data_IF_044381742479
#
_entry.id   IF_044381742479
#
_cell.length_a   1.000
_cell.length_b   1.000
_cell.length_c   1.000
_cell.angle_alpha   90.00
_cell.angle_beta   90.00
_cell.angle_gamma   90.00
#
_symmetry.space_group_name_H-M   'P 1'
#
loop_
_entity.id
_entity.type
_entity.pdbx_description
1 polymer ?
#
# COMPACT_ATOMS: atom_id res chain seq x y z
N UNK A 1 1.64 15.79 4.65
CA UNK A 1 2.20 15.85 3.37
C UNK A 1 1.12 17.03 2.74
N UNK A 2 0.32 16.37 2.36
CA UNK A 2 -0.64 17.77 1.83
C UNK A 2 -0.76 19.16 2.31
N UNK A 3 -0.04 19.57 3.65
CA UNK A 3 -0.60 20.76 3.95
C UNK A 3 0.67 21.88 3.30
N UNK A 4 1.88 21.19 2.71
CA UNK A 4 3.14 21.75 2.30
C UNK A 4 2.80 21.86 0.64
N UNK A 5 2.11 21.90 -0.14
CA UNK A 5 1.59 22.14 -1.40
C UNK A 5 2.70 21.47 -2.24
N UNK A 6 3.09 21.92 -3.39
CA UNK A 6 3.62 21.32 -4.59
C UNK A 6 5.36 21.64 -4.66
N UNK A 7 5.28 22.70 -3.82
CA UNK A 7 6.56 23.68 -3.52
C UNK A 7 7.86 22.68 -3.11
N UNK A 8 7.64 21.49 -2.09
CA UNK A 8 8.51 20.67 -1.76
C UNK A 8 8.51 19.25 -2.53
N UNK A 9 7.71 19.23 -3.47
CA UNK A 9 7.90 18.19 -4.37
C UNK A 9 9.45 18.02 -4.93
N UNK A 10 9.57 16.50 -4.84
CA UNK A 10 10.82 16.74 -5.49
C UNK A 10 10.70 16.44 -6.87
N UNK A 11 12.02 16.65 -7.40
CA UNK A 11 11.90 17.03 -9.09
C UNK A 11 12.61 15.46 -9.37
N UNK A 12 12.07 15.21 -10.67
CA UNK A 12 12.41 14.16 -10.98
C UNK A 12 13.77 13.51 -11.19
N UNK A 13 15.02 14.63 -11.59
CA UNK A 13 15.96 14.45 -11.62
C UNK A 13 16.20 14.24 -9.78
N UNK A 14 15.80 14.57 -9.07
CA UNK A 14 16.23 14.66 -7.98
C UNK A 14 16.07 13.28 -7.12
N UNK A 15 14.80 12.40 -7.91
CA UNK A 15 14.11 11.24 -7.68
C UNK A 15 14.77 10.11 -8.02
N UNK A 16 15.55 10.17 -9.33
CA UNK A 16 16.37 9.57 -10.51
C UNK A 16 17.69 9.40 -9.63
N UNK A 17 18.62 10.61 -9.40
CA UNK A 17 19.88 10.70 -8.34
C UNK A 17 19.96 10.08 -7.68
N UNK A 18 18.54 10.06 -5.98
CA UNK A 18 18.68 9.45 -5.43
C UNK A 18 18.25 7.42 -5.64
N UNK A 19 17.88 6.99 -6.43
CA UNK A 19 17.55 5.77 -7.39
C UNK A 19 18.89 5.24 -7.57
N UNK A 20 20.10 6.19 -8.42
CA UNK A 20 20.84 6.23 -8.69
C UNK A 20 22.14 5.83 -7.51
N UNK A 21 22.04 6.28 -6.40
CA UNK A 21 23.15 6.62 -5.49
C UNK A 21 22.68 5.01 -4.64
N UNK A 22 21.43 5.00 -4.55
CA UNK A 22 20.53 3.97 -3.84
C UNK A 22 21.19 2.55 -4.61
N UNK A 23 21.42 2.35 -5.55
CA UNK A 23 21.77 1.48 -6.63
C UNK A 23 23.21 0.78 -5.95
N UNK A 24 24.27 2.13 -6.25
CA UNK A 24 25.42 1.99 -4.93
C UNK A 24 25.35 1.35 -3.94
N UNK A 25 24.72 1.63 -2.83
CA UNK A 25 24.40 0.78 -1.84
C UNK A 25 23.81 -0.17 -1.99
N UNK A 26 23.49 -0.73 -2.89
CA UNK A 26 22.97 -2.29 -3.21
C UNK A 26 20.99 -2.21 -2.95
N UNK A 27 20.83 -0.94 -2.95
CA UNK A 27 19.50 -0.69 -3.06
C UNK A 27 18.55 -0.80 -4.67
N UNK A 28 17.83 -1.97 -4.44
CA UNK A 28 16.86 -2.16 -5.61
C UNK A 28 15.39 -2.07 -5.67
N UNK A 29 14.43 -1.41 -4.45
CA UNK A 29 13.61 -1.90 -4.04
C UNK A 29 13.33 -0.02 -3.34
N UNK A 30 12.27 0.36 -4.22
CA UNK A 30 11.56 1.51 -3.83
C UNK A 30 10.28 1.60 -3.69
N UNK A 31 9.92 2.53 -2.76
CA UNK A 31 8.45 2.65 -2.08
C UNK A 31 8.45 4.31 -2.46
N UNK A 32 7.18 4.56 -3.45
CA UNK A 32 6.47 5.66 -3.64
C UNK A 32 5.58 5.90 -2.75
N UNK A 33 5.91 7.00 -1.76
CA UNK A 33 4.52 7.42 -0.55
C UNK A 33 4.89 8.86 -0.45
N UNK A 34 3.40 9.49 0.11
CA UNK A 34 3.38 11.05 0.73
C UNK A 34 1.83 10.99 0.40
N UNK A 35 1.21 11.87 -0.08
CA UNK A 35 -0.12 12.23 -0.48
C UNK A 35 -0.74 11.20 -1.74
N UNK A 36 -0.76 11.23 -2.53
CA UNK A 36 -1.27 10.41 -3.48
C UNK A 36 -0.69 10.13 -4.34
N UNK A 37 0.81 9.43 -4.93
CA UNK A 37 1.79 9.33 -5.23
C UNK A 37 1.77 9.11 -7.21
N UNK A 38 0.12 8.47 -7.43
CA UNK A 38 -0.54 8.70 -8.95
C UNK A 38 -0.70 9.80 -9.89
N UNK A 39 -0.52 10.80 -9.01
CA UNK A 39 -0.56 12.35 -8.76
C UNK A 39 0.39 12.42 -9.93
N UNK A 40 1.86 11.75 -9.95
CA UNK A 40 2.90 11.77 -11.22
C UNK A 40 3.06 10.79 -11.45
N UNK A 41 2.26 9.83 -12.02
CA UNK A 41 2.30 8.41 -12.90
C UNK A 41 3.09 8.69 -13.89
N UNK A 42 3.32 9.61 -14.64
CA UNK A 42 4.02 9.78 -15.84
C UNK A 42 6.02 10.07 -15.47
N UNK A 43 6.05 10.39 -14.34
CA UNK A 43 7.42 10.52 -13.40
C UNK A 43 7.79 8.93 -13.31
N UNK A 44 6.78 8.50 -12.73
CA UNK A 44 6.93 7.06 -12.06
C UNK A 44 6.95 6.03 -13.17
N UNK A 45 6.47 5.97 -14.10
CA UNK A 45 6.51 4.98 -15.16
C UNK A 45 7.79 5.76 -15.79
N UNK A 46 8.26 6.80 -15.76
CA UNK A 46 9.75 7.08 -16.60
C UNK A 46 11.12 6.71 -15.66
N UNK A 47 10.76 6.83 -14.65
CA UNK A 47 11.69 6.35 -13.24
C UNK A 47 11.74 4.64 -13.93
N UNK A 48 10.67 3.60 -13.72
CA UNK A 48 10.57 2.49 -13.97
C UNK A 48 11.51 2.13 -15.19
N UNK A 49 11.15 2.82 -16.72
CA UNK A 49 12.00 2.63 -17.65
C UNK A 49 13.38 2.95 -17.21
N UNK A 50 13.80 3.98 -16.85
CA UNK A 50 15.18 4.23 -16.86
C UNK A 50 15.97 3.31 -15.78
N UNK A 51 15.68 2.60 -14.99
CA UNK A 51 15.88 1.38 -13.85
C UNK A 51 15.13 0.42 -13.73
N UNK A 52 15.82 -0.12 -14.72
CA UNK A 52 14.80 -1.89 -15.32
C UNK A 52 15.74 -3.08 -13.76
N UNK A 53 16.70 -2.53 -13.58
CA UNK A 53 17.12 -3.29 -12.66
C UNK A 53 16.64 -3.17 -11.14
N UNK A 54 15.84 -2.09 -10.79
CA UNK A 54 15.19 -1.55 -9.69
C UNK A 54 13.14 -2.06 -9.54
N UNK A 55 12.97 -2.27 -9.04
CA UNK A 55 11.83 -2.80 -8.21
C UNK A 55 11.25 -1.53 -7.39
N UNK A 56 9.63 -1.23 -7.63
CA UNK A 56 9.14 0.39 -7.76
C UNK A 56 7.28 -0.43 -6.98
N UNK A 57 7.14 0.51 -5.79
CA UNK A 57 5.98 -0.10 -5.80
C UNK A 57 5.23 1.19 -5.13
N UNK A 58 3.94 1.26 -5.14
CA UNK A 58 3.29 2.79 -4.28
C UNK A 58 2.19 2.25 -3.81
N UNK A 59 1.63 2.80 -2.93
CA UNK A 59 0.44 3.24 -1.69
C UNK A 59 0.23 3.99 -2.59
N UNK A 60 -1.84 3.52 -3.18
CA UNK A 60 -2.89 4.75 -3.87
C UNK A 60 -4.37 4.39 -3.33
N UNK A 61 -5.08 5.33 -3.23
CA UNK A 61 -5.87 5.46 -3.23
C UNK A 61 -6.77 4.95 -4.43
N UNK A 62 -6.38 4.73 -5.60
CA UNK A 62 -6.79 4.14 -7.05
C UNK A 62 -7.42 4.89 -7.60
N UNK A 63 -7.35 6.16 -7.37
CA UNK A 63 -8.54 7.04 -8.20
C UNK A 63 -7.92 7.59 -9.33
N UNK A 64 -6.62 7.42 -9.45
CA UNK A 64 -6.06 7.96 -10.80
C UNK A 64 -5.42 6.19 -11.78
N UNK A 65 -5.98 5.50 -11.14
CA UNK A 65 -6.00 4.23 -12.08
C UNK A 65 -6.56 4.39 -12.99
N UNK A 66 -6.16 4.13 -14.33
CA UNK A 66 -6.97 4.24 -15.97
C UNK A 66 -6.37 2.67 -16.79
N UNK A 67 -6.72 3.00 -17.64
CA UNK A 67 -6.44 1.80 -18.87
C UNK A 67 -4.95 1.98 -19.05
N UNK A 68 -4.87 3.22 -19.47
CA UNK A 68 -3.38 3.56 -19.79
C UNK A 68 -2.26 3.45 -19.24
N UNK A 69 -2.49 3.79 -17.81
CA UNK A 69 -0.83 3.63 -16.89
C UNK A 69 -1.43 1.99 -16.36
N UNK A 70 -2.58 0.53 -17.17
CA UNK A 70 -2.38 -0.49 -16.40
C UNK A 70 -1.87 -1.14 -17.30
N UNK A 71 -1.79 -0.56 -18.87
CA UNK A 71 -0.75 -0.87 -20.06
C UNK A 71 0.77 -0.67 -19.62
N UNK A 72 0.65 0.70 -19.44
CA UNK A 72 2.62 0.69 -19.17
C UNK A 72 3.10 0.40 -18.05
N UNK A 73 2.33 0.50 -17.04
CA UNK A 73 2.68 -0.88 -16.11
C UNK A 73 3.38 -1.98 -16.23
N UNK A 74 2.43 -2.63 -17.22
CA UNK A 74 2.67 -3.98 -17.67
C UNK A 74 3.90 -3.77 -18.98
N UNK A 75 4.18 -2.87 -19.81
CA UNK A 75 5.38 -2.51 -20.33
C UNK A 75 6.53 -2.15 -19.60
N UNK A 76 6.33 -2.15 -18.40
CA UNK A 76 7.76 -1.26 -18.22
C UNK A 76 7.92 -2.78 -17.09
N UNK A 77 6.96 -3.88 -16.38
CA UNK A 77 7.09 -4.79 -15.77
C UNK A 77 7.78 -5.10 -14.37
N UNK A 78 8.35 -3.60 -13.91
CA UNK A 78 9.19 -3.80 -12.76
C UNK A 78 7.88 -2.54 -11.34
N UNK A 79 7.03 -2.22 -11.95
CA UNK A 79 5.95 -1.24 -10.38
C UNK A 79 4.74 -2.40 -10.30
N UNK A 80 4.38 -2.17 -8.92
CA UNK A 80 3.53 -2.61 -8.33
C UNK A 80 2.53 -1.66 -7.48
N UNK A 81 1.00 -2.13 -7.19
CA UNK A 81 0.15 -1.34 -6.76
C UNK A 81 -0.12 -1.80 -5.33
N UNK A 82 -0.36 -1.26 -4.41
CA UNK A 82 -0.91 -1.47 -3.47
C UNK A 82 -2.28 -0.37 -2.90
N UNK A 83 -3.17 -1.17 -2.99
CA UNK A 83 -4.98 -0.05 -3.04
C UNK A 83 -5.13 0.27 -1.27
N UNK A 84 -4.98 1.28 -0.88
CA UNK A 84 -5.54 1.67 0.45
C UNK A 84 -6.96 1.19 0.62
N UNK A 85 -7.34 0.41 1.46
CA UNK A 85 -8.19 -0.13 1.75
C UNK A 85 -8.25 -0.20 3.15
N UNK A 86 -9.64 -0.03 3.96
CA UNK A 86 -9.70 -0.06 5.45
C UNK A 86 -10.70 -1.57 6.51
N UNK A 87 -10.72 -2.03 5.37
CA UNK A 87 -11.90 -3.28 5.62
C UNK A 87 -12.81 -3.14 4.12
N UNK A 88 -13.89 -3.78 4.73
CA UNK A 88 -15.02 -3.53 3.70
C UNK A 88 -16.00 -2.30 3.35
N UNK A 89 -16.57 -2.08 2.64
CA UNK A 89 -17.93 -1.05 2.14
C UNK A 89 -17.78 0.11 3.37
N UNK A 90 -18.52 -0.38 3.94
CA UNK A 90 -18.55 0.94 5.15
C UNK A 90 -17.51 1.32 6.19
N UNK A 91 -16.92 0.31 6.56
CA UNK A 91 -15.51 0.80 6.81
C UNK A 91 -14.51 1.85 6.40
N UNK A 92 -14.31 1.20 5.25
CA UNK A 92 -13.58 1.96 4.03
C UNK A 92 -14.02 3.25 3.75
N UNK A 93 -15.66 3.18 3.29
CA UNK A 93 -16.28 4.69 3.14
C UNK A 93 -16.09 5.31 4.19
N UNK A 94 -16.03 4.85 5.96
CA UNK A 94 -16.13 6.32 6.85
C UNK A 94 -14.90 7.27 6.89
N UNK A 95 -13.75 6.32 6.70
CA UNK A 95 -12.76 6.30 7.18
C UNK A 95 -12.26 7.59 5.69
N UNK A 96 -12.47 7.03 4.37
CA UNK A 96 -11.82 7.25 3.76
C UNK A 96 -12.29 8.50 2.74
N UNK A 97 -13.85 8.47 3.16
CA UNK A 97 -15.32 8.93 2.22
C UNK A 97 -15.89 8.33 1.76
N UNK A 98 -17.06 8.57 1.21
CA UNK A 98 -18.16 8.10 0.92
C UNK A 98 -18.00 7.21 -0.81
N UNK A 99 -18.09 6.29 -1.15
CA UNK A 99 -17.84 5.90 -2.32
C UNK A 99 -16.55 5.47 -2.57
N UNK A 100 -15.51 5.70 -2.07
CA UNK A 100 -14.17 5.38 -1.71
C UNK A 100 -13.92 3.92 -2.21
N UNK A 101 -14.41 2.89 -1.21
CA UNK A 101 -14.57 1.33 -1.46
C UNK A 101 -14.43 1.02 -3.08
N UNK A 102 -15.78 1.51 -3.97
CA UNK A 102 -16.15 1.17 -4.95
C UNK A 102 -15.26 1.60 -6.44
N UNK A 103 -14.74 3.11 -5.79
CA UNK A 103 -13.53 2.98 -6.72
C UNK A 103 -12.19 2.31 -6.57
N UNK A 104 -11.97 1.80 -5.39
CA UNK A 104 -10.79 0.97 -5.16
C UNK A 104 -11.00 -0.35 -6.00
N UNK A 105 -12.59 -0.80 -5.76
CA UNK A 105 -12.84 -1.96 -6.20
C UNK A 105 -12.78 -1.88 -8.03
N UNK A 106 -12.82 -0.93 -8.39
CA UNK A 106 -12.93 -1.07 -9.75
C UNK A 106 -11.58 -0.93 -10.19
N UNK A 107 -10.51 0.10 -9.69
CA UNK A 107 -8.85 0.19 -9.99
C UNK A 107 -8.50 -1.40 -9.87
N UNK A 108 -8.76 -1.88 -9.17
CA UNK A 108 -8.38 -3.38 -8.87
C UNK A 108 -8.41 -4.43 -9.90
N UNK A 109 -9.92 -4.21 -10.48
CA UNK A 109 -10.78 -4.67 -11.39
C UNK A 109 -9.77 -4.75 -12.83
N UNK A 110 -9.51 -3.34 -12.88
CA UNK A 110 -8.73 -2.71 -14.18
C UNK A 110 -7.29 -3.46 -14.00
N UNK A 111 -6.61 -3.59 -12.69
CA UNK A 111 -5.08 -4.44 -12.53
C UNK A 111 -5.28 -5.70 -13.10
N UNK A 112 -6.58 -6.75 -12.43
CA UNK A 112 -6.58 -7.63 -12.93
C UNK A 112 -6.78 -8.16 -14.13
N UNK A 113 -7.96 -7.08 -14.88
CA UNK A 113 -7.35 -7.48 -16.29
C UNK A 113 -6.55 -7.50 -17.14
N UNK A 114 -5.87 -6.42 -16.79
CA UNK A 114 -4.37 -6.13 -17.43
C UNK A 114 -3.56 -7.05 -17.39
N UNK A 115 -4.12 -8.02 -15.99
CA UNK A 115 -3.20 -9.04 -15.51
C UNK A 115 -1.58 -8.74 -14.71
N UNK A 116 -2.11 -7.78 -14.50
CA UNK A 116 -1.25 -7.14 -13.34
C UNK A 116 -0.88 -7.73 -11.91
N UNK A 117 0.13 -7.70 -11.31
CA UNK A 117 0.55 -8.02 -9.59
C UNK A 117 0.29 -6.60 -8.96
N UNK A 118 -0.91 -6.93 -7.79
CA UNK A 118 -0.91 -6.08 -6.85
C UNK A 118 -1.59 -6.50 -5.84
N UNK A 119 -2.01 -5.66 -4.78
CA UNK A 119 -1.86 -6.00 -3.40
C UNK A 119 -2.94 -4.81 -2.03
N UNK A 120 -3.34 -4.77 -1.48
CA UNK A 120 -3.78 -3.91 -1.00
C UNK A 120 -2.96 -3.58 0.62
N UNK A 121 -3.32 -2.48 1.44
CA UNK A 121 -2.03 -1.62 2.34
C UNK A 121 -3.83 -1.12 3.39
N UNK A 122 -3.92 -1.62 4.54
CA UNK A 122 -4.80 -1.69 5.82
C UNK A 122 -4.17 -0.67 6.65
N UNK A 123 -5.11 0.02 7.36
CA UNK A 123 -4.42 1.21 8.81
C UNK A 123 -5.33 0.49 9.47
N UNK A 124 -5.00 -0.66 10.56
CA UNK A 124 -5.73 -0.89 11.73
C UNK A 124 -5.69 -0.30 12.74
N UNK A 125 -7.37 0.01 13.48
CA UNK A 125 -6.99 0.66 14.47
C UNK A 125 -8.23 0.10 15.32
N UNK A 126 -8.66 0.82 16.50
CA UNK A 126 -9.69 -0.26 17.56
C UNK A 126 -11.13 -0.54 16.77
N UNK A 127 -11.21 -0.02 15.93
CA UNK A 127 -12.90 0.35 14.93
C UNK A 127 -12.71 -1.32 13.82
N UNK A 128 -11.37 -1.23 13.50
CA UNK A 128 -11.25 -1.88 12.26
C UNK A 128 -10.68 -3.64 12.37
N UNK A 129 -9.76 -3.42 13.06
CA UNK A 129 -8.95 -4.95 13.43
C UNK A 129 -9.99 -6.09 12.94
N UNK A 130 -10.53 -6.19 14.02
CA UNK A 130 -11.68 -7.48 13.32
C UNK A 130 -12.00 -7.61 12.15
N UNK A 131 -12.69 -6.43 11.52
CA UNK A 131 -13.07 -6.50 9.89
C UNK A 131 -12.06 -6.90 8.97
N UNK A 132 -10.50 -5.70 8.92
CA UNK A 132 -9.44 -6.26 7.94
C UNK A 132 -8.76 -7.49 8.04
N UNK A 133 -9.05 -8.41 8.92
CA UNK A 133 -8.61 -9.53 9.62
C UNK A 133 -9.41 -10.95 9.35
N UNK A 134 -10.53 -10.57 9.05
CA UNK A 134 -11.44 -11.44 8.80
C UNK A 134 -11.11 -12.60 7.40
N UNK A 135 -11.79 -13.97 7.93
CA UNK A 135 -11.90 -14.24 6.73
C UNK A 135 -12.47 -13.99 5.51
N UNK A 136 -13.67 -13.41 5.44
CA UNK A 136 -14.50 -12.73 4.80
C UNK A 136 -13.74 -11.19 3.83
N UNK A 137 -13.35 -10.30 4.41
CA UNK A 137 -12.90 -9.65 3.66
C UNK A 137 -10.74 -9.85 3.09
N UNK A 138 -10.33 -10.98 4.14
CA UNK A 138 -8.99 -11.58 3.13
C UNK A 138 -9.50 -12.48 2.21
N UNK A 139 -10.35 -13.14 1.89
CA UNK A 139 -11.09 -13.91 0.90
C UNK A 139 -11.33 -13.47 -0.14
N UNK A 140 -12.42 -12.13 -0.04
CA UNK A 140 -12.86 -11.53 -1.11
C UNK A 140 -11.78 -10.70 -1.83
N UNK A 141 -10.44 -9.87 -0.98
CA UNK A 141 -9.42 -9.46 -1.47
C UNK A 141 -8.14 -10.53 -1.96
N UNK A 142 -8.24 -11.56 -2.04
CA UNK A 142 -7.92 -12.91 -2.50
C UNK A 142 -8.43 -13.36 -4.09
N UNK A 143 -9.81 -13.41 -4.02
CA UNK A 143 -10.63 -13.45 -4.89
C UNK A 143 -10.63 -12.53 -6.02
N UNK A 144 -10.11 -11.09 -5.85
CA UNK A 144 -9.99 -9.83 -6.71
C UNK A 144 -8.78 -10.00 -7.14
N UNK A 145 -7.84 -10.50 -6.70
CA UNK A 145 -6.47 -10.93 -7.37
C UNK A 145 -5.52 -10.63 -6.72
N UNK A 146 -6.28 -9.76 -5.54
CA UNK A 146 -4.27 -9.51 -4.25
C UNK A 146 -3.60 -10.26 -3.95
N UNK A 147 -2.42 -10.68 -4.16
CA UNK A 147 -1.37 -10.96 -4.18
C UNK A 147 -0.31 -10.86 -2.76
N UNK A 148 -0.60 -10.16 -2.29
CA UNK A 148 -0.19 -9.21 -1.10
C UNK A 148 -0.43 -8.30 -0.13
N UNK A 149 -0.52 -8.05 1.14
CA UNK A 149 -1.26 -7.17 2.35
C UNK A 149 -0.37 -6.47 3.16
N UNK A 150 0.03 -5.33 3.35
CA UNK A 150 0.52 -4.45 3.70
C UNK A 150 -0.47 -4.18 5.12
N UNK A 151 -0.34 -4.11 6.59
CA UNK A 151 -1.17 -4.00 7.95
C UNK A 151 -0.33 -3.12 8.30
N UNK A 152 -0.66 -1.85 8.73
CA UNK A 152 0.14 -0.86 9.30
C UNK A 152 -0.84 -0.60 10.83
N UNK A 153 -0.39 -0.43 11.83
CA UNK A 153 -0.81 -0.06 12.82
C UNK A 153 -1.46 1.56 13.00
N UNK A 154 -2.55 2.13 13.25
CA UNK A 154 -2.50 3.78 13.63
C UNK A 154 -1.94 3.79 14.33
N UNK A 155 -1.06 5.07 14.13
CA UNK A 155 -0.08 5.49 15.34
C UNK A 155 -0.88 7.07 15.55
N UNK A 156 -0.99 7.26 16.19
CA UNK A 156 -2.12 9.15 16.55
C UNK A 156 -0.85 10.28 16.41
N UNK A 157 -0.28 10.52 15.30
CA UNK A 157 0.23 11.36 14.91
C UNK A 157 -0.03 12.74 14.02
N UNK A 158 0.61 13.93 14.24
CA UNK A 158 -0.04 15.35 13.40
C UNK A 158 -1.32 15.81 14.34
N UNK A 159 -1.76 16.98 13.52
CA UNK A 159 -2.93 18.30 14.19
C UNK A 159 -3.98 17.36 14.70
N UNK A 160 -4.14 16.32 14.00
CA UNK A 160 -5.95 15.80 14.37
C UNK A 160 -5.02 14.14 14.78
N UNK A 161 -4.59 14.15 15.55
CA UNK A 161 -3.97 12.80 16.21
C UNK A 161 -5.54 11.92 17.17
N UNK A 162 -5.71 11.21 17.23
CA UNK A 162 -6.78 10.68 17.72
C UNK A 162 -6.68 9.40 18.36
N UNK A 163 -6.60 9.53 20.00
CA UNK A 163 -6.19 8.61 20.59
C UNK A 163 -7.09 7.21 20.41
N UNK A 164 -8.20 7.73 20.81
CA UNK A 164 -9.20 7.03 20.94
C UNK A 164 -9.16 5.77 19.17
N UNK A 165 -8.58 5.89 18.40
CA UNK A 165 -8.61 4.72 17.43
C UNK A 165 -7.08 4.11 17.51
N UNK A 166 -6.83 4.10 18.57
CA UNK A 166 -5.35 3.36 19.52
C UNK A 166 -5.94 1.88 19.36
N UNK A 167 -5.08 1.00 18.70
CA UNK A 167 -5.93 -0.04 18.89
C UNK A 167 -5.20 -1.13 20.13
N UNK A 168 -5.96 -1.47 20.74
CA UNK A 168 -5.88 -2.23 22.23
C UNK A 168 -4.29 -3.25 22.17
N UNK A 169 -3.92 -3.73 22.74
CA UNK A 169 -2.68 -4.31 23.42
C UNK A 169 -3.29 -5.74 23.00
N UNK A 170 -4.68 -6.59 23.28
CA UNK A 170 -5.29 -7.49 22.73
C UNK A 170 -5.71 -7.58 21.11
N UNK A 171 -5.93 -6.43 20.56
CA UNK A 171 -6.16 -6.46 19.09
C UNK A 171 -4.67 -6.36 18.40
N UNK A 172 -3.49 -6.12 18.98
CA UNK A 172 -2.11 -6.18 18.61
C UNK A 172 -1.62 -7.78 17.94
N UNK A 173 -1.83 -8.24 20.07
CA UNK A 173 -2.30 -9.53 19.84
C UNK A 173 -3.36 -10.65 18.72
N UNK A 174 -4.14 -10.54 18.71
CA UNK A 174 -5.26 -10.45 17.78
C UNK A 174 -4.45 -10.58 16.27
N UNK A 175 -4.03 -9.56 15.89
CA UNK A 175 -3.49 -8.90 14.69
C UNK A 175 -2.06 -9.74 14.75
N UNK A 176 -1.34 -10.09 15.47
CA UNK A 176 0.08 -11.03 15.40
C UNK A 176 -0.08 -12.49 15.06
N UNK A 177 -1.57 -13.19 15.36
CA UNK A 177 -1.59 -14.62 15.23
C UNK A 177 -2.24 -14.87 14.39
N UNK A 178 -3.29 -13.73 13.94
CA UNK A 178 -4.02 -13.88 12.73
C UNK A 178 -2.96 -13.53 11.04
N UNK A 179 -2.56 -12.63 11.03
CA UNK A 179 -1.49 -12.77 10.34
C UNK A 179 -0.54 -13.91 9.88
N UNK A 180 -0.26 -14.61 10.88
CA UNK A 180 0.41 -15.53 10.52
C UNK A 180 -0.37 -16.92 10.06
N UNK A 181 -1.46 -16.99 10.52
CA UNK A 181 -2.88 -17.36 10.14
C UNK A 181 -2.53 -17.22 8.70
N UNK A 182 -3.10 -16.43 8.46
CA UNK A 182 -2.87 -15.71 6.46
C UNK A 182 -1.93 -16.51 5.79
N UNK A 183 -1.18 -16.23 6.35
CA UNK A 183 0.30 -16.32 6.02
C UNK A 183 0.30 -18.10 5.52
N UNK A 184 -0.29 -18.92 6.35
CA UNK A 184 -0.12 -19.94 6.32
C UNK A 184 -1.00 -20.80 5.62
N UNK A 185 -2.21 -20.21 5.53
CA UNK A 185 -3.65 -20.86 4.98
C UNK A 185 -3.99 -20.17 3.60
N UNK A 186 -3.78 -18.50 3.41
CA UNK A 186 -3.91 -18.14 2.14
C UNK A 186 -3.26 -17.74 1.07
N UNK A 187 -3.41 -17.68 -0.42
CA UNK A 187 -2.75 -17.47 -1.20
C UNK A 187 -2.13 -15.84 -1.33
N UNK A 188 -1.58 -15.77 0.07
CA UNK A 188 -1.74 -14.03 -0.30
C UNK A 188 -0.18 -13.83 1.28
N UNK A 189 0.46 -12.52 0.28
CA UNK A 189 1.57 -12.45 0.91
C UNK A 189 1.32 -11.47 2.13
N UNK A 190 1.28 -11.74 3.20
CA UNK A 190 1.24 -10.97 4.42
C UNK A 190 2.11 -9.85 4.91
N UNK A 191 1.85 -8.75 5.45
CA UNK A 191 3.22 -7.99 6.05
C UNK A 191 2.29 -7.10 7.07
N UNK A 192 3.11 -7.65 8.34
CA UNK A 192 2.25 -6.57 9.46
C UNK A 192 3.51 -5.92 9.79
N UNK A 193 3.53 -4.27 9.06
CA UNK A 193 4.43 -3.45 9.64
C UNK A 193 5.28 -3.27 10.72
N UNK A 194 4.11 -3.42 11.91
CA UNK A 194 4.89 -2.89 13.36
C UNK A 194 5.74 -4.39 13.76
N UNK A 195 4.59 -5.62 13.71
CA UNK A 195 4.59 -7.06 14.54
C UNK A 195 5.84 -7.62 13.41
N UNK A 196 5.94 -7.17 12.90
CA UNK A 196 7.42 -8.09 11.85
C UNK A 196 8.50 -7.62 12.43
N UNK A 197 8.48 -5.87 12.76
CA UNK A 197 9.69 -5.71 13.07
C UNK A 197 10.90 -6.59 14.29
N UNK A 198 9.98 -7.29 15.11
CA UNK A 198 10.92 -8.70 15.96
C UNK A 198 11.73 -9.86 14.40
N UNK A 199 11.72 -10.09 13.12
CA UNK A 199 11.69 -10.51 12.23
C UNK A 199 12.92 -9.58 12.34
N UNK A 200 12.88 -8.37 11.54
CA UNK A 200 13.51 -7.61 10.98
C UNK A 200 14.47 -6.89 11.96
N UNK A 201 14.82 -7.17 12.97
CA UNK A 201 15.55 -6.66 14.00
C UNK A 201 15.01 -5.01 14.55
N UNK A 202 14.23 -4.46 14.00
CA UNK A 202 13.76 -3.47 14.43
C UNK A 202 12.52 -2.64 12.99
N UNK A 203 12.64 -1.58 12.53
CA UNK A 203 11.66 -1.06 12.28
C UNK A 203 12.15 -1.51 10.96
N UNK A 204 10.99 -2.60 9.92
CA UNK A 204 10.59 -2.70 8.24
C UNK A 204 11.25 -1.88 7.55
N UNK A 205 11.27 -0.74 7.93
CA UNK A 205 11.91 0.93 7.05
C UNK A 205 13.24 0.49 7.08
N UNK A 206 13.63 -0.11 8.12
CA UNK A 206 15.04 0.48 8.94
C UNK A 206 15.68 1.71 9.85
#
# INVERSE_FOLDING_TARGET
AAEYGHKYNLSYETLDSIICQGKELGIHFYIFSGGEPLVRKRDIIRLCCSHQDCYFFAFTNGTLVDDELCREMKEVGNFSLAFSIEGDSEVTDFRRGKGTYQKVIEAMNRMRKHQLIFGYSACYHRYNTENVISDRFVDDMVERGCRYAWYFTYIPIGKQARTDLLATTEQRALMFKRINEIRATKPLFAVDFWNDGEYAHGCIAG
#
